data_IF_499897983523
#
_entry.id   IF_499897983523
#
_cell.length_a   1.000
_cell.length_b   1.000
_cell.length_c   1.000
_cell.angle_alpha   90.00
_cell.angle_beta   90.00
_cell.angle_gamma   90.00
#
_symmetry.space_group_name_H-M   'P 1'
#
loop_
_entity.id
_entity.type
_entity.pdbx_description
1 polymer ?
#
# COMPACT_ATOMS: atom_id res chain seq x y z
N UNK A 1 -2.43 64.91 -8.25
CA UNK A 1 -2.42 63.91 -7.33
C UNK A 1 -2.28 62.63 -7.91
N UNK A 2 -1.55 61.70 -7.64
CA UNK A 2 -1.35 60.25 -7.99
C UNK A 2 -1.91 59.59 -7.28
N UNK A 3 -2.95 58.94 -7.88
CA UNK A 3 -3.79 57.73 -7.24
C UNK A 3 -3.15 56.13 -7.12
N UNK A 4 -2.90 56.25 -5.64
CA UNK A 4 -1.87 54.72 -5.70
C UNK A 4 -3.01 53.64 -5.95
N UNK A 5 -3.24 52.53 -6.48
CA UNK A 5 -4.21 51.33 -7.21
C UNK A 5 -4.05 50.50 -5.36
N UNK A 6 -5.02 50.29 -5.25
CA UNK A 6 -4.82 49.22 -4.16
C UNK A 6 -4.09 48.07 -4.48
N UNK A 7 -3.60 47.13 -3.30
CA UNK A 7 -2.58 45.91 -3.20
C UNK A 7 -3.35 45.12 -3.75
N UNK A 8 -2.83 44.06 -4.57
CA UNK A 8 -3.89 42.91 -5.34
C UNK A 8 -3.72 41.90 -3.59
N UNK A 9 -5.16 41.24 -3.62
CA UNK A 9 -5.66 40.57 -2.35
C UNK A 9 -4.95 39.33 -2.78
N UNK A 10 -4.25 38.47 -1.64
CA UNK A 10 -3.98 37.37 -1.68
C UNK A 10 -4.65 36.38 -1.35
N UNK A 11 -4.34 35.34 -2.59
CA UNK A 11 -5.99 34.33 -2.69
C UNK A 11 -5.04 32.89 -1.88
N UNK A 12 -6.27 32.62 -1.33
CA UNK A 12 -5.79 31.02 -0.36
C UNK A 12 -5.90 29.91 -1.51
N UNK A 13 -4.47 29.42 -0.95
CA UNK A 13 -4.35 28.49 -1.84
C UNK A 13 -4.34 27.19 -1.04
N UNK A 14 -4.68 26.98 0.30
CA UNK A 14 -4.82 25.97 1.05
C UNK A 14 -5.41 25.09 0.38
N UNK A 15 -6.63 24.99 -0.25
CA UNK A 15 -7.01 23.34 -1.03
C UNK A 15 -6.30 22.91 -2.35
N UNK A 16 -5.07 24.20 -2.84
CA UNK A 16 -4.10 23.49 -3.68
C UNK A 16 -2.82 22.57 -3.26
N UNK A 17 -2.93 23.40 -1.77
CA UNK A 17 -1.84 22.84 -0.84
C UNK A 17 -2.21 21.13 -0.57
N UNK A 18 -3.47 20.92 -0.23
CA UNK A 18 -3.68 19.67 -0.04
C UNK A 18 -3.27 18.64 -0.71
N UNK A 19 -3.87 18.98 -2.27
CA UNK A 19 -3.14 18.20 -3.49
C UNK A 19 -1.82 17.57 -3.36
N UNK A 20 -0.67 18.89 -2.53
CA UNK A 20 0.30 18.60 -2.46
C UNK A 20 0.57 17.64 -1.30
N UNK A 21 0.01 17.39 -0.33
CA UNK A 21 -0.10 16.72 0.75
C UNK A 21 0.27 17.66 2.28
N UNK A 22 0.01 18.60 1.98
CA UNK A 22 -0.43 19.54 3.30
C UNK A 22 -0.56 19.11 4.87
N UNK A 23 -1.92 17.83 4.28
CA UNK A 23 -2.32 17.33 5.29
C UNK A 23 -2.01 15.69 5.19
N UNK A 24 -1.05 15.41 4.64
CA UNK A 24 -0.03 14.15 5.44
C UNK A 24 -0.28 13.58 6.33
N UNK A 25 -1.74 13.50 6.80
CA UNK A 25 -1.72 12.53 8.36
C UNK A 25 -0.92 10.84 7.42
N UNK A 26 0.08 10.38 8.01
CA UNK A 26 1.15 10.03 7.43
C UNK A 26 0.43 8.28 7.17
N UNK A 27 0.49 8.89 5.34
CA UNK A 27 -0.73 7.39 5.28
C UNK A 27 0.99 6.63 5.04
N UNK A 28 0.37 5.01 5.90
CA UNK A 28 1.01 3.57 5.93
C UNK A 28 1.25 3.49 4.50
N UNK A 29 2.44 3.53 3.92
CA UNK A 29 3.02 3.15 2.68
C UNK A 29 3.34 1.58 3.02
N UNK A 30 2.51 0.78 2.00
CA UNK A 30 2.97 -0.82 2.13
C UNK A 30 3.26 -1.45 0.90
N UNK A 31 4.63 -1.76 0.78
CA UNK A 31 4.87 -2.53 -0.37
C UNK A 31 5.28 -3.55 -1.03
N UNK A 32 4.41 -4.40 -1.61
CA UNK A 32 4.57 -6.52 -1.82
C UNK A 32 5.58 -6.37 -2.42
N UNK A 33 6.57 -7.23 -1.51
CA UNK A 33 7.80 -7.52 -2.24
C UNK A 33 7.55 -8.99 -3.10
N UNK A 34 6.40 -10.09 -2.29
CA UNK A 34 6.15 -11.28 -2.67
C UNK A 34 5.42 -12.18 -1.92
N UNK A 35 5.06 -13.40 -2.05
CA UNK A 35 4.08 -13.92 -1.31
C UNK A 35 5.30 -15.77 -1.36
N UNK A 36 5.01 -16.17 -0.25
CA UNK A 36 6.11 -17.54 0.17
C UNK A 36 4.97 -18.34 -0.03
N UNK A 37 3.50 -18.32 0.50
CA UNK A 37 2.74 -19.50 0.23
C UNK A 37 1.32 -18.52 0.13
N UNK A 38 0.56 -19.07 -1.26
CA UNK A 38 -0.89 -18.18 -0.76
C UNK A 38 -1.96 -19.27 -0.16
N UNK A 39 -2.82 -18.97 0.26
CA UNK A 39 -3.96 -19.39 1.30
C UNK A 39 -3.75 -18.88 2.76
N UNK A 40 -4.58 -19.62 4.16
CA UNK A 40 -4.67 -19.05 4.94
C UNK A 40 -3.62 -19.84 5.94
N UNK A 41 -2.57 -20.08 5.72
CA UNK A 41 -1.41 -20.67 6.02
C UNK A 41 -0.25 -20.12 5.97
N UNK A 42 -0.32 -19.77 4.45
CA UNK A 42 0.97 -19.11 3.67
C UNK A 42 1.47 -18.12 4.69
N UNK A 43 2.00 -16.88 3.87
CA UNK A 43 3.01 -15.80 4.50
C UNK A 43 2.79 -15.06 3.20
N UNK A 44 3.12 -13.81 3.23
CA UNK A 44 3.15 -12.47 2.48
C UNK A 44 4.32 -11.88 2.74
N UNK A 45 5.21 -10.98 2.48
CA UNK A 45 6.43 -10.45 2.45
C UNK A 45 6.32 -8.68 1.99
N UNK A 46 6.14 -8.00 3.28
CA UNK A 46 5.43 -6.33 2.75
C UNK A 46 7.19 -5.96 3.20
N UNK A 47 7.39 -4.56 2.72
CA UNK A 47 8.00 -3.33 3.10
C UNK A 47 7.05 -2.15 3.78
N UNK A 48 6.89 -1.83 5.01
CA UNK A 48 5.86 -0.86 5.67
C UNK A 48 6.56 0.22 5.82
N UNK A 49 6.51 1.89 5.16
CA UNK A 49 7.06 2.62 5.29
C UNK A 49 8.59 2.69 4.90
N UNK A 50 8.70 2.31 4.24
CA UNK A 50 10.23 1.56 3.76
C UNK A 50 11.21 1.00 4.39
N UNK A 51 10.40 0.05 5.62
CA UNK A 51 11.40 -0.54 6.61
C UNK A 51 11.89 -1.71 6.12
N UNK A 52 12.42 -2.44 6.94
CA UNK A 52 12.88 -3.73 6.39
C UNK A 52 12.02 -4.57 6.17
N UNK A 53 12.25 -5.15 5.00
CA UNK A 53 11.08 -6.28 4.55
C UNK A 53 10.77 -7.61 5.66
N UNK A 54 9.84 -7.53 6.20
CA UNK A 54 9.13 -8.90 6.89
C UNK A 54 7.99 -10.38 6.38
N UNK A 55 7.70 -11.08 6.83
CA UNK A 55 6.83 -11.78 6.77
C UNK A 55 5.63 -11.79 7.72
N UNK A 56 4.22 -11.37 7.05
CA UNK A 56 3.11 -12.08 7.43
C UNK A 56 2.12 -12.97 7.19
N UNK A 57 1.08 -13.15 8.34
CA UNK A 57 0.18 -14.37 7.92
C UNK A 57 -1.03 -13.27 7.80
N UNK A 58 -2.14 -14.28 7.60
CA UNK A 58 -3.32 -13.49 7.82
C UNK A 58 -3.82 -13.84 9.19
N UNK A 59 -4.43 -12.67 9.94
CA UNK A 59 -4.63 -12.32 10.76
C UNK A 59 -3.55 -11.05 11.50
N UNK A 60 -2.41 -10.77 11.06
CA UNK A 60 -1.25 -9.91 11.40
C UNK A 60 -1.75 -8.43 11.29
N UNK A 61 -1.61 -7.83 12.35
CA UNK A 61 -1.71 -6.40 11.87
C UNK A 61 -0.07 -5.77 11.07
N UNK A 62 -0.32 -5.42 9.88
CA UNK A 62 1.31 -5.16 9.80
C UNK A 62 1.92 -3.43 9.64
N UNK A 63 0.57 -2.87 10.17
CA UNK A 63 0.90 -1.22 10.67
C UNK A 63 -0.51 -1.14 11.42
N UNK A 64 -0.19 0.19 12.75
CA UNK A 64 -1.20 0.47 13.18
C UNK A 64 -3.19 0.48 12.48
N UNK A 65 -3.67 -0.05 13.11
CA UNK A 65 -5.16 -0.68 12.34
C UNK A 65 -5.38 -0.94 11.22
N UNK A 66 -4.20 -1.66 10.38
CA UNK A 66 -4.16 -2.38 9.57
C UNK A 66 -3.82 -3.75 9.35
N UNK A 67 -4.79 -4.64 9.00
CA UNK A 67 -4.78 -6.16 9.25
C UNK A 67 -4.95 -6.74 7.74
N UNK A 68 -3.94 -7.94 7.81
CA UNK A 68 -3.28 -9.13 6.64
C UNK A 68 -5.06 -9.40 6.77
N UNK A 69 -5.94 -9.57 5.88
CA UNK A 69 -7.18 -10.31 5.64
C UNK A 69 -6.52 -12.00 4.72
N UNK A 70 -6.20 -11.94 3.83
CA UNK A 70 -6.19 -12.62 2.48
C UNK A 70 -4.53 -12.63 1.42
N UNK A 71 -4.23 -13.64 1.68
CA UNK A 71 -3.26 -14.13 0.61
C UNK A 71 -3.18 -14.90 -0.55
N UNK A 72 -3.40 -14.10 -1.52
CA UNK A 72 -3.55 -14.67 -2.74
C UNK A 72 -2.46 -15.32 -3.99
N UNK A 73 -2.19 -15.29 -4.70
CA UNK A 73 -1.26 -15.86 -5.32
C UNK A 73 -0.88 -14.50 -6.51
N UNK A 74 -2.12 -13.74 -6.98
CA UNK A 74 -1.60 -12.58 -7.67
C UNK A 74 -2.17 -11.20 -6.89
N UNK A 75 -2.58 -11.07 -5.57
CA UNK A 75 -2.49 -10.32 -4.30
C UNK A 75 -2.90 -11.01 -3.22
N UNK A 76 -2.39 -9.80 -1.95
CA UNK A 76 -3.06 -9.68 -1.05
C UNK A 76 -4.22 -8.58 -0.85
N UNK A 77 -4.73 -8.88 0.69
CA UNK A 77 -6.25 -7.84 0.81
C UNK A 77 -5.57 -7.67 2.20
N UNK A 78 -5.48 -6.19 2.18
CA UNK A 78 -5.45 -5.66 4.04
C UNK A 78 -6.80 -4.72 4.03
N UNK A 79 -6.81 -4.93 5.43
CA UNK A 79 -7.76 -3.99 5.65
C UNK A 79 -7.84 -3.08 6.96
N UNK A 80 -8.10 -1.68 6.54
CA UNK A 80 -8.10 -0.59 7.73
C UNK A 80 -9.43 -0.16 7.98
N UNK A 81 -9.74 -0.29 8.86
CA UNK A 81 -10.91 0.38 9.55
C UNK A 81 -12.29 -0.30 8.82
N UNK A 82 -12.39 -1.02 8.50
CA UNK A 82 -13.59 -1.83 7.75
C UNK A 82 -12.86 -1.95 6.44
N UNK A 83 -12.34 -1.09 5.34
CA UNK A 83 -11.98 -1.10 4.28
C UNK A 83 -10.53 -2.13 3.63
N UNK A 84 -11.12 -2.93 3.07
CA UNK A 84 -10.54 -3.78 2.13
C UNK A 84 -9.87 -3.20 1.22
N UNK A 85 -8.15 -3.27 1.08
CA UNK A 85 -7.33 -2.90 -0.01
C UNK A 85 -6.57 -3.90 -0.81
N UNK A 86 -6.77 -4.19 -2.07
CA UNK A 86 -5.96 -5.39 -2.91
C UNK A 86 -4.78 -5.16 -3.16
N UNK A 87 -3.82 -5.30 -2.56
CA UNK A 87 -2.19 -5.03 -3.15
C UNK A 87 -2.06 -6.05 -4.21
N UNK A 88 -1.63 -5.59 -5.15
CA UNK A 88 -1.20 -6.97 -6.35
C UNK A 88 0.26 -7.49 -5.79
N UNK A 89 0.41 -8.82 -5.95
CA UNK A 89 1.83 -9.03 -6.06
C UNK A 89 2.85 -9.20 -7.26
N UNK A 90 3.88 -8.67 -6.79
CA UNK A 90 4.92 -9.04 -8.02
C UNK A 90 4.84 -10.96 -8.75
N UNK A 91 4.92 -10.44 -9.79
CA UNK A 91 4.73 -12.08 -10.93
C UNK A 91 5.80 -12.80 -10.30
N UNK A 92 6.49 -13.74 -10.19
CA UNK A 92 7.12 -14.95 -9.45
C UNK A 92 7.48 -15.38 -10.86
N UNK A 93 8.48 -15.34 -11.13
CA UNK A 93 9.32 -15.46 -12.79
C UNK A 93 9.21 -17.52 -12.59
N UNK A 94 8.47 -17.78 -13.84
CA UNK A 94 8.12 -18.80 -14.00
C UNK A 94 9.57 -19.71 -13.83
N UNK A 95 9.45 -21.02 -13.28
CA UNK A 95 10.78 -21.60 -13.39
C UNK A 95 11.30 -21.99 -14.77
N UNK A 96 12.61 -22.13 -15.34
CA UNK A 96 12.86 -22.46 -16.45
C UNK A 96 12.68 -24.14 -16.46
N UNK A 97 12.98 -24.58 -16.09
CA UNK A 97 12.33 -25.82 -15.90
C UNK A 97 12.12 -26.25 -14.01
N UNK A 98 11.52 -27.45 -14.05
CA UNK A 98 11.04 -27.92 -12.37
C UNK A 98 9.30 -28.78 -12.53
N UNK A 99 9.60 -29.28 -11.25
CA UNK A 99 8.56 -30.02 -10.65
C UNK A 99 6.90 -29.13 -10.97
N UNK A 100 6.42 -29.60 -12.19
CA UNK A 100 4.88 -29.32 -11.98
C UNK A 100 3.83 -30.02 -11.57
N UNK A 101 2.98 -29.34 -10.93
CA UNK A 101 1.80 -29.97 -10.17
C UNK A 101 1.16 -30.40 -11.69
N UNK A 102 0.83 -32.10 -11.83
CA UNK A 102 0.29 -32.52 -13.21
C UNK A 102 -2.06 -31.97 -13.08
N UNK A 103 -2.12 -31.44 -13.71
CA UNK A 103 -3.32 -31.03 -14.05
C UNK A 103 -4.60 -32.44 -13.69
N UNK A 104 -5.39 -32.55 -12.94
CA UNK A 104 -6.51 -33.48 -12.61
C UNK A 104 -7.22 -33.82 -14.30
#
# INVERSE_FOLDING_TARGET
AAVSAPAPRAADNTPVALWFGRDEALRTQISVLGVIAAGPDGAAVFSVDGGPPLAWRVGDEVAPGIVLKNIGADAVTVEQGGRASRLATPASPAPDGGIARAAP
#
